data_IF_680440823051
#
_entry.id   IF_680440823051
#
_cell.length_a   1.000
_cell.length_b   1.000
_cell.length_c   1.000
_cell.angle_alpha   90.00
_cell.angle_beta   90.00
_cell.angle_gamma   90.00
#
_symmetry.space_group_name_H-M   'P 1'
#
loop_
_entity.id
_entity.type
_entity.pdbx_description
1 polymer ?
#
# COMPACT_ATOMS: atom_id res chain seq x y z
N UNK A 1 -15.46 22.79 0.21
CA UNK A 1 -14.55 22.24 -0.13
C UNK A 1 -14.44 20.74 0.34
N UNK A 2 -13.39 20.64 -0.95
CA UNK A 2 -13.37 18.90 -0.93
C UNK A 2 -11.49 18.71 -0.74
N UNK A 3 -11.20 17.63 -0.02
CA UNK A 3 -9.62 17.24 0.40
C UNK A 3 -9.84 15.61 -0.20
N UNK A 4 -8.28 15.20 -1.05
CA UNK A 4 -8.08 13.87 -0.46
C UNK A 4 -7.35 13.43 0.52
N UNK A 5 -7.72 12.67 0.91
CA UNK A 5 -7.25 11.77 1.79
C UNK A 5 -6.28 10.53 1.85
N UNK A 6 -4.88 10.42 1.52
CA UNK A 6 -3.90 9.65 0.91
C UNK A 6 -3.38 9.16 2.31
N UNK A 7 -3.20 7.30 2.14
CA UNK A 7 -2.24 6.63 2.72
C UNK A 7 -1.66 5.67 2.24
N UNK A 8 -0.38 5.19 2.18
CA UNK A 8 0.51 4.13 1.80
C UNK A 8 -0.12 2.57 2.38
N UNK A 9 -0.58 1.76 1.20
CA UNK A 9 -1.23 0.40 2.23
C UNK A 9 -0.67 -0.74 1.49
N UNK A 10 -0.80 -2.09 2.16
CA UNK A 10 -0.40 -2.97 1.13
C UNK A 10 1.22 -3.07 0.85
N UNK A 11 1.41 -2.90 2.21
CA UNK A 11 3.07 -3.01 2.27
C UNK A 11 3.12 -3.79 2.91
N UNK A 12 2.41 -4.97 3.69
CA UNK A 12 2.88 -6.27 4.38
C UNK A 12 3.47 -6.99 3.10
N UNK A 13 4.26 -8.51 3.74
CA UNK A 13 5.02 -9.08 2.46
C UNK A 13 5.16 -10.90 3.44
N UNK A 14 4.73 -11.46 2.39
CA UNK A 14 4.58 -12.70 3.10
C UNK A 14 3.83 -12.90 4.45
N UNK A 15 5.06 -13.41 5.35
CA UNK A 15 4.34 -13.48 6.85
C UNK A 15 4.90 -12.20 7.88
N UNK A 16 5.01 -11.36 7.19
CA UNK A 16 5.29 -10.01 7.87
C UNK A 16 3.85 -9.01 7.46
N UNK A 17 2.89 -8.64 8.40
CA UNK A 17 2.15 -7.41 8.42
C UNK A 17 2.68 -6.33 8.87
N UNK A 18 2.32 -5.70 8.20
CA UNK A 18 3.11 -4.00 8.22
C UNK A 18 1.56 -3.33 7.99
N UNK A 19 1.26 -2.47 9.17
CA UNK A 19 0.58 -0.99 9.43
C UNK A 19 -0.93 -1.64 9.62
N UNK A 20 -2.26 -1.03 9.45
CA UNK A 20 -3.64 -1.22 9.98
C UNK A 20 -4.73 -0.96 8.81
N UNK A 21 -4.53 -1.51 7.44
CA UNK A 21 -4.99 -1.49 6.17
C UNK A 21 -5.95 -1.20 6.35
N UNK A 22 -7.03 -1.97 7.35
CA UNK A 22 -8.21 -2.42 7.51
C UNK A 22 -8.94 -1.05 7.59
N UNK A 23 -8.21 -0.18 8.59
CA UNK A 23 -9.20 0.62 10.06
C UNK A 23 -8.48 2.06 8.67
N UNK A 24 -7.33 2.10 8.23
CA UNK A 24 -7.12 3.33 7.09
C UNK A 24 -8.05 3.17 6.51
N UNK A 25 -8.47 2.25 5.56
CA UNK A 25 -9.56 2.20 4.30
C UNK A 25 -10.51 2.35 4.53
N UNK A 26 -11.39 2.78 5.78
CA UNK A 26 -12.56 3.28 6.51
C UNK A 26 -12.33 5.01 6.56
N UNK A 27 -10.50 5.27 6.48
CA UNK A 27 -10.78 6.96 6.42
C UNK A 27 -10.18 7.52 5.12
N UNK A 28 -9.61 6.85 4.62
CA UNK A 28 -8.54 7.51 3.32
C UNK A 28 -9.75 7.14 1.86
N UNK A 29 -9.18 8.80 1.29
CA UNK A 29 -10.17 8.52 0.15
C UNK A 29 -9.53 7.91 -0.92
N UNK A 30 -8.20 7.53 -0.96
CA UNK A 30 -6.90 7.24 -1.69
C UNK A 30 -6.27 5.97 -1.10
N UNK A 31 -6.18 4.56 -1.76
CA UNK A 31 -4.92 4.33 -1.48
C UNK A 31 -4.07 3.73 -2.46
N UNK A 32 -2.35 4.29 -1.55
CA UNK A 32 -0.83 3.69 -3.04
C UNK A 32 -0.54 2.73 -2.27
N UNK A 33 -1.23 1.57 -3.21
CA UNK A 33 -0.72 -0.04 -2.57
C UNK A 33 0.53 -0.23 -3.64
N UNK A 34 1.53 -0.44 -2.28
CA UNK A 34 3.06 -1.34 -2.77
C UNK A 34 3.67 -2.55 -3.65
N UNK A 35 4.35 -2.03 -4.86
CA UNK A 35 3.78 -2.87 -6.16
C UNK A 35 5.44 -3.86 -6.01
N UNK A 36 5.51 -4.17 -4.66
CA UNK A 36 6.46 -5.92 -4.80
C UNK A 36 7.91 -5.61 -4.36
N UNK A 37 8.38 -3.99 -4.73
CA UNK A 37 9.68 -4.16 -4.76
C UNK A 37 10.06 -3.52 -3.16
N UNK A 38 9.58 -2.59 -2.40
CA UNK A 38 10.19 -1.92 -1.24
C UNK A 38 9.15 -3.00 0.08
N UNK A 39 8.08 -3.52 -0.49
CA UNK A 39 6.76 -4.53 0.29
C UNK A 39 5.78 -4.81 -0.73
N UNK A 40 4.63 -5.30 -0.10
CA UNK A 40 3.94 -6.07 -0.97
C UNK A 40 4.16 -7.33 -1.79
N UNK A 41 3.28 -8.42 -1.78
CA UNK A 41 3.63 -9.20 -2.74
C UNK A 41 2.32 -9.35 -3.24
N UNK A 42 2.20 -10.15 -4.15
CA UNK A 42 0.60 -10.43 -5.15
C UNK A 42 -0.39 -10.83 -4.57
N UNK A 43 -0.15 -11.41 -3.46
CA UNK A 43 -1.49 -11.74 -2.63
C UNK A 43 -1.94 -10.55 -1.58
N UNK A 44 -0.52 -10.09 -0.89
CA UNK A 44 -1.23 -9.20 -0.30
C UNK A 44 -1.48 -8.08 -1.12
N UNK A 45 -1.25 -7.52 -2.51
CA UNK A 45 -1.65 -6.58 -3.19
C UNK A 45 -3.30 -7.06 -3.79
N UNK A 46 -3.44 -8.02 -4.12
CA UNK A 46 -4.82 -8.44 -4.38
C UNK A 46 -5.76 -7.94 -3.42
N UNK A 47 -5.85 -8.55 -1.98
CA UNK A 47 -5.89 -8.24 -1.04
C UNK A 47 -6.41 -6.74 -0.71
N UNK A 48 -5.46 -5.87 -0.52
CA UNK A 48 -5.55 -4.63 -0.47
C UNK A 48 -6.15 -3.63 -1.50
N UNK A 49 -6.28 -4.25 -2.68
CA UNK A 49 -7.03 -3.96 -3.76
C UNK A 49 -8.72 -3.99 -3.43
N UNK A 50 -9.08 -5.34 -3.27
CA UNK A 50 -10.76 -6.02 -3.03
C UNK A 50 -10.66 -5.28 -1.95
N UNK A 51 -9.92 -4.95 -0.51
CA UNK A 51 -10.60 -4.08 0.41
C UNK A 51 -10.78 -2.72 -0.28
N UNK A 52 -9.84 -2.27 -1.02
CA UNK A 52 -9.96 -0.68 -1.18
C UNK A 52 -11.32 -0.75 -2.06
N UNK A 53 -11.83 -1.05 -3.14
CA UNK A 53 -12.91 -1.45 -3.93
C UNK A 53 -14.11 -1.57 -3.14
N UNK A 54 -13.88 -2.13 -1.56
CA UNK A 54 -14.79 -2.59 -0.75
C UNK A 54 -15.34 -1.29 -0.54
N UNK A 55 -14.23 -0.33 -0.14
CA UNK A 55 -14.45 0.52 1.19
C UNK A 55 -14.49 1.72 0.05
N UNK A 56 -14.65 1.79 -1.66
CA UNK A 56 -15.04 2.78 -2.11
C UNK A 56 -13.75 3.54 -2.41
N UNK A 57 -12.33 3.53 -2.47
CA UNK A 57 -11.24 4.46 -2.36
C UNK A 57 -10.65 4.00 -3.46
N UNK A 58 -10.20 5.06 -4.13
CA UNK A 58 -9.51 5.19 -5.13
C UNK A 58 -8.01 4.45 -5.32
N UNK A 59 -7.60 3.76 -6.12
CA UNK A 59 -6.27 3.27 -6.14
C UNK A 59 -5.38 3.61 -6.70
N UNK A 60 -3.81 3.78 -6.30
CA UNK A 60 -3.09 4.64 -6.72
C UNK A 60 -1.80 3.26 -6.64
N UNK A 61 -0.95 3.62 -7.52
CA UNK A 61 0.56 2.43 -7.50
C UNK A 61 1.26 2.76 -6.80
N UNK A 62 2.07 2.57 -5.56
CA UNK A 62 3.21 2.80 -4.95
C UNK A 62 4.60 2.05 -5.04
N UNK A 63 5.15 2.67 -6.23
CA UNK A 63 6.65 1.87 -6.58
C UNK A 63 7.13 2.56 -5.88
N UNK A 64 8.94 1.87 -5.90
CA UNK A 64 9.61 1.96 -4.95
C UNK A 64 11.07 1.35 -5.96
N UNK A 65 12.24 2.04 -4.75
CA UNK A 65 13.63 0.96 -5.68
C UNK A 65 13.26 -0.21 -4.94
N UNK A 66 14.05 -1.14 -5.89
CA UNK A 66 14.20 -2.69 -5.27
C UNK A 66 15.32 -2.97 -4.29
N UNK A 67 14.51 -2.30 -3.01
CA UNK A 67 15.19 -2.69 -2.04
C UNK A 67 14.12 -3.32 -0.56
N UNK A 68 13.83 -4.29 -0.74
CA UNK A 68 13.01 -4.73 0.20
C UNK A 68 13.54 -4.79 1.98
N UNK A 69 14.55 -4.85 2.00
CA UNK A 69 15.57 -5.27 3.19
C UNK A 69 15.42 -3.57 3.73
N UNK A 70 15.65 -2.83 3.26
CA UNK A 70 15.71 -1.27 3.52
C UNK A 70 14.35 -0.05 3.18
N UNK A 71 13.02 -1.28 2.99
CA UNK A 71 12.03 -1.00 2.72
C UNK A 71 11.59 0.34 1.39
N UNK A 72 12.52 0.34 0.33
CA UNK A 72 12.27 1.25 -0.38
C UNK A 72 13.52 2.48 -0.18
N UNK A 73 13.33 2.44 1.28
CA UNK A 73 14.28 4.38 1.75
C UNK A 73 15.49 4.34 1.64
N UNK A 74 16.46 3.59 0.98
CA UNK A 74 17.71 3.77 0.96
C UNK A 74 17.33 3.80 -0.52
N UNK A 75 19.02 5.04 -1.02
CA UNK A 75 19.50 5.66 -1.99
C UNK A 75 20.32 4.38 -2.85
N UNK A 76 19.94 3.96 -4.44
CA UNK A 76 20.25 3.17 -4.74
C UNK A 76 20.69 4.04 -6.31
N UNK A 77 22.32 3.47 -6.52
CA UNK A 77 22.92 4.15 -7.98
C UNK A 77 22.87 3.34 -8.74
#
# INVERSE_FOLDING_TARGET
MRIDLNSDLGESFGPWTMGSDEEMLCVVSSANIACGFHAGDSLVMGETVRRAKLNNVAIGAHPSLHDLWGFGRRVIQ
#
